data_IF_933495603554
#
_entry.id   IF_933495603554
#
_cell.length_a   1.000
_cell.length_b   1.000
_cell.length_c   1.000
_cell.angle_alpha   90.00
_cell.angle_beta   90.00
_cell.angle_gamma   90.00
#
_symmetry.space_group_name_H-M   'P 1'
#
loop_
_entity.id
_entity.type
_entity.pdbx_description
1 polymer ?
#
# COMPACT_ATOMS: atom_id res chain seq x y z
N UNK A 1 61.37 -3.90 8.50
CA UNK A 1 59.84 -2.80 8.18
C UNK A 1 59.61 -3.25 7.44
N UNK A 2 58.15 -4.24 6.96
CA UNK A 2 57.86 -4.80 6.09
C UNK A 2 56.72 -3.45 5.56
N UNK A 3 56.68 -3.09 3.75
CA UNK A 3 55.84 -2.21 3.33
C UNK A 3 54.70 -3.10 2.98
N UNK A 4 53.22 -2.32 3.50
CA UNK A 4 52.04 -3.67 3.27
C UNK A 4 51.98 -2.28 1.93
N UNK A 5 51.77 -2.84 0.48
CA UNK A 5 51.62 -2.51 -0.65
C UNK A 5 49.82 -2.12 -0.85
N UNK A 6 49.58 -1.00 -0.50
CA UNK A 6 47.79 -0.65 -1.01
C UNK A 6 48.04 -0.94 -2.14
N UNK A 7 46.90 -1.71 -2.62
CA UNK A 7 46.49 -1.41 -4.63
C UNK A 7 45.85 -0.11 -4.96
N UNK A 8 46.96 0.36 -5.93
CA UNK A 8 46.72 1.66 -6.83
C UNK A 8 45.20 1.72 -7.28
N UNK A 9 43.84 2.34 -6.54
CA UNK A 9 42.74 2.45 -7.75
C UNK A 9 41.45 2.53 -6.84
N UNK A 10 41.47 3.22 -5.55
CA UNK A 10 40.17 3.66 -5.00
C UNK A 10 40.01 4.81 -5.44
N UNK A 11 39.08 5.25 -6.77
CA UNK A 11 38.66 6.20 -7.14
C UNK A 11 37.65 6.97 -6.15
N UNK A 12 38.31 7.80 -4.90
CA UNK A 12 37.18 8.74 -4.49
C UNK A 12 36.31 9.52 -5.22
N UNK A 13 35.40 8.97 -5.23
CA UNK A 13 34.31 10.03 -5.66
C UNK A 13 33.94 11.25 -5.05
N UNK A 14 34.47 12.41 -5.98
CA UNK A 14 34.38 13.49 -5.36
C UNK A 14 32.63 13.96 -4.34
N UNK A 15 32.92 14.92 -3.55
CA UNK A 15 31.38 14.87 -3.16
C UNK A 15 30.18 15.49 -4.24
N UNK A 16 30.82 16.55 -4.68
CA UNK A 16 30.20 16.74 -6.45
C UNK A 16 29.62 15.47 -7.80
N UNK A 17 30.61 14.78 -7.37
CA UNK A 17 30.05 13.19 -8.23
C UNK A 17 29.70 12.68 -7.55
N UNK A 18 29.10 12.66 -5.92
CA UNK A 18 27.88 11.69 -5.43
C UNK A 18 26.71 12.89 -5.66
N UNK A 19 27.01 13.85 -4.94
CA UNK A 19 25.36 14.91 -5.41
C UNK A 19 25.12 14.67 -7.24
N UNK A 20 26.35 14.27 -8.24
CA UNK A 20 25.64 13.96 -9.29
C UNK A 20 25.25 13.04 -9.67
N UNK A 21 25.40 12.24 -9.02
CA UNK A 21 24.90 10.58 -8.95
C UNK A 21 23.48 10.26 -8.40
N UNK A 22 23.81 10.88 -7.23
CA UNK A 22 21.99 11.04 -6.34
C UNK A 22 21.41 12.10 -6.93
N UNK A 23 21.55 13.00 -7.98
CA UNK A 23 20.16 13.67 -8.81
C UNK A 23 20.04 12.76 -10.23
N UNK A 24 20.58 11.93 -10.68
CA UNK A 24 20.44 11.32 -11.89
C UNK A 24 19.79 10.09 -11.42
N UNK A 25 19.86 9.70 -10.57
CA UNK A 25 19.16 8.38 -9.40
C UNK A 25 17.45 8.84 -9.13
N UNK A 26 17.56 10.35 -8.94
CA UNK A 26 16.18 10.94 -8.59
C UNK A 26 15.46 10.91 -9.64
N UNK A 27 14.85 10.05 -9.92
CA UNK A 27 13.51 9.84 -10.74
C UNK A 27 12.80 11.29 -10.54
N UNK A 28 12.60 11.94 -11.44
CA UNK A 28 11.71 13.10 -11.85
C UNK A 28 10.38 13.20 -11.36
N UNK A 29 11.01 14.05 -10.12
CA UNK A 29 9.25 14.05 -9.24
C UNK A 29 7.73 14.24 -10.36
N UNK A 30 6.83 13.24 -10.21
CA UNK A 30 5.78 13.17 -11.53
C UNK A 30 4.92 14.43 -11.12
N UNK A 31 4.72 14.79 -12.50
CA UNK A 31 4.08 15.65 -12.71
C UNK A 31 2.69 16.18 -12.75
N UNK A 32 2.10 17.27 -12.78
CA UNK A 32 0.49 17.78 -12.73
C UNK A 32 0.07 17.18 -11.33
N UNK A 33 -1.42 17.38 -11.48
CA UNK A 33 -2.40 17.57 -10.59
C UNK A 33 -2.40 16.11 -9.85
N UNK A 34 -2.37 15.69 -8.65
CA UNK A 34 -3.40 14.09 -8.19
C UNK A 34 -4.02 14.05 -8.20
N UNK A 35 -4.56 12.97 -9.08
CA UNK A 35 -5.76 12.54 -9.85
C UNK A 35 -6.11 11.21 -8.86
N UNK A 36 -5.33 10.36 -8.01
CA UNK A 36 -5.93 9.28 -7.46
C UNK A 36 -5.20 9.82 -5.82
N UNK A 37 -5.63 8.44 -5.14
CA UNK A 37 -4.88 8.12 -4.01
C UNK A 37 -5.27 6.67 -3.75
N UNK A 38 -4.09 6.11 -3.69
CA UNK A 38 -4.10 4.87 -3.25
C UNK A 38 -3.47 4.29 -1.87
N UNK A 39 -4.45 3.92 -0.80
CA UNK A 39 -3.87 3.38 0.32
C UNK A 39 -3.57 2.04 0.42
N UNK A 40 -2.90 1.56 0.96
CA UNK A 40 -3.09 0.49 1.95
C UNK A 40 -2.80 0.56 3.55
N UNK A 41 -3.78 -0.11 4.18
CA UNK A 41 -4.04 -0.11 5.36
C UNK A 41 -3.18 -0.86 6.30
N UNK A 42 -2.89 -0.36 7.63
CA UNK A 42 -1.65 -1.41 8.31
C UNK A 42 -2.07 -0.88 9.63
N UNK A 43 -0.85 -1.40 10.44
CA UNK A 43 -0.89 -0.42 12.08
C UNK A 43 1.40 -0.63 11.52
N UNK A 44 1.25 0.74 12.11
CA UNK A 44 2.47 1.67 12.21
C UNK A 44 3.48 0.53 13.59
N UNK A 45 4.69 0.26 13.53
CA UNK A 45 5.67 -0.37 14.23
C UNK A 45 6.27 -1.83 13.48
N UNK A 46 6.79 -2.03 14.11
CA UNK A 46 7.78 -3.61 13.61
C UNK A 46 7.11 -4.76 14.55
N UNK A 47 6.17 -4.18 15.80
CA UNK A 47 5.56 -5.77 15.78
C UNK A 47 4.55 -5.78 15.51
N UNK A 48 4.12 -4.96 14.30
CA UNK A 48 2.51 -5.47 13.30
C UNK A 48 3.19 -5.84 11.92
N UNK A 49 4.69 -6.18 11.87
CA UNK A 49 5.46 -6.29 10.74
C UNK A 49 4.84 -7.59 10.07
N UNK A 50 4.61 -8.08 8.72
CA UNK A 50 4.16 -9.35 8.37
C UNK A 50 2.90 -10.15 8.90
N UNK A 51 1.94 -9.29 9.89
CA UNK A 51 0.69 -9.23 10.35
C UNK A 51 -0.46 -9.36 9.19
N UNK A 52 -1.36 -10.30 9.12
CA UNK A 52 -2.41 -10.26 8.53
C UNK A 52 -3.23 -8.86 8.34
N UNK A 53 -3.46 -8.03 9.24
CA UNK A 53 -3.70 -6.38 9.41
C UNK A 53 -3.07 -5.70 8.81
N UNK A 54 -1.84 -6.26 8.24
CA UNK A 54 -0.72 -5.38 7.41
C UNK A 54 -0.45 -5.59 5.95
N UNK A 55 -1.50 -6.99 5.67
CA UNK A 55 -1.56 -7.00 4.40
C UNK A 55 -1.71 -5.60 3.40
N UNK A 56 -2.44 -4.69 3.94
CA UNK A 56 -2.60 -3.58 2.89
C UNK A 56 -1.24 -2.61 2.51
N UNK A 57 -0.34 -2.63 3.82
CA UNK A 57 1.31 -2.18 3.71
C UNK A 57 2.16 -2.98 2.44
N UNK A 58 1.93 -4.20 2.83
CA UNK A 58 2.81 -5.32 2.06
C UNK A 58 2.14 -5.01 1.11
N UNK A 59 1.05 -4.99 0.29
CA UNK A 59 0.56 -4.41 -1.00
C UNK A 59 1.23 -3.33 -1.34
N UNK A 60 1.18 -2.11 -0.78
CA UNK A 60 1.83 -0.58 -1.23
C UNK A 60 3.33 -1.36 -1.13
N UNK A 61 3.79 -1.75 -0.18
CA UNK A 61 5.38 -2.29 -0.79
C UNK A 61 5.67 -3.15 -2.20
N UNK A 62 5.26 -4.24 -2.08
CA UNK A 62 4.88 -4.44 -3.82
C UNK A 62 4.71 -3.61 -5.04
N UNK A 63 3.76 -2.60 -4.46
CA UNK A 63 4.07 -1.50 -5.46
C UNK A 63 5.07 -0.85 -5.46
N UNK A 64 5.53 -0.53 -4.72
CA UNK A 64 6.76 0.37 -4.37
C UNK A 64 7.98 -0.24 -5.09
N UNK A 65 8.42 -1.56 -4.88
CA UNK A 65 9.35 -1.88 -5.34
C UNK A 65 8.83 -2.04 -6.97
N UNK A 66 7.72 -2.39 -7.69
CA UNK A 66 7.44 -2.65 -8.97
C UNK A 66 7.82 -0.91 -9.56
N UNK A 67 7.44 -0.27 -8.91
CA UNK A 67 7.45 1.04 -9.76
C UNK A 67 8.81 2.07 -9.18
N UNK A 68 9.30 1.70 -8.09
CA UNK A 68 10.92 1.62 -7.75
C UNK A 68 10.66 2.91 -6.98
N UNK A 69 9.54 2.76 -5.99
CA UNK A 69 9.56 3.69 -5.28
C UNK A 69 10.21 4.12 -4.01
N UNK A 70 10.42 5.09 -3.41
CA UNK A 70 10.49 5.45 -1.97
C UNK A 70 9.60 6.19 -1.12
N UNK A 71 8.77 5.38 -0.48
CA UNK A 71 7.62 5.87 -0.02
C UNK A 71 7.64 6.11 1.59
N UNK A 72 8.74 7.33 2.01
CA UNK A 72 9.41 7.66 3.24
C UNK A 72 8.68 9.09 3.45
N UNK A 73 7.81 9.70 2.40
CA UNK A 73 7.80 11.40 3.02
C UNK A 73 6.48 11.20 4.23
N UNK A 74 6.57 11.68 5.63
CA UNK A 74 5.51 12.02 6.17
C UNK A 74 4.72 13.08 5.51
N UNK A 75 3.48 12.80 5.34
CA UNK A 75 2.51 13.83 5.01
C UNK A 75 1.10 13.14 5.26
N UNK A 76 -0.01 13.79 5.88
CA UNK A 76 -1.27 13.53 5.69
C UNK A 76 -1.52 12.74 6.85
N UNK A 77 0.04 12.36 7.98
CA UNK A 77 -0.16 11.22 9.38
C UNK A 77 -0.08 9.80 8.01
N UNK A 78 0.74 9.95 7.27
CA UNK A 78 1.06 8.93 6.49
C UNK A 78 2.62 8.61 6.08
N UNK A 79 2.85 7.77 5.80
CA UNK A 79 4.23 7.52 4.97
C UNK A 79 3.96 7.29 3.63
N UNK A 80 4.43 8.51 2.43
CA UNK A 80 3.93 9.02 1.22
C UNK A 80 4.82 8.85 0.47
N UNK A 81 4.70 8.55 -0.90
CA UNK A 81 5.10 8.94 -2.53
C UNK A 81 4.52 8.99 -3.27
N UNK A 82 4.37 9.85 -4.45
CA UNK A 82 4.08 9.97 -5.37
C UNK A 82 4.21 9.08 -6.38
N UNK A 83 3.41 8.11 -7.50
CA UNK A 83 3.79 7.64 -8.39
C UNK A 83 2.80 8.15 -10.22
N UNK A 84 3.88 8.25 -10.84
CA UNK A 84 2.91 7.86 -12.41
C UNK A 84 2.49 6.11 -12.75
N UNK A 85 0.97 6.03 -12.53
CA UNK A 85 0.55 4.78 -12.64
C UNK A 85 -0.65 4.90 -13.56
N UNK A 86 -0.60 4.25 -14.84
CA UNK A 86 -1.28 4.28 -16.00
C UNK A 86 -1.56 5.52 -16.59
N UNK A 87 -0.55 6.39 -16.76
CA UNK A 87 -0.24 7.90 -17.21
C UNK A 87 -1.34 9.02 -16.12
N UNK A 88 -1.33 8.48 -15.09
CA UNK A 88 -1.97 9.03 -14.34
C UNK A 88 -1.19 9.76 -12.39
N UNK A 89 -1.01 10.83 -11.72
CA UNK A 89 -0.67 10.97 -10.76
C UNK A 89 -1.46 10.48 -9.40
N UNK A 90 -0.58 9.59 -8.82
CA UNK A 90 -1.59 8.88 -7.77
C UNK A 90 -0.38 9.12 -6.74
N UNK A 91 -1.35 9.76 -5.51
CA UNK A 91 -0.96 9.35 -3.87
C UNK A 91 -0.54 8.12 -3.56
N UNK A 92 0.11 7.53 -3.36
CA UNK A 92 0.44 6.13 -2.30
C UNK A 92 0.81 6.37 -0.93
N UNK A 93 -0.07 5.88 -0.32
CA UNK A 93 -0.06 5.98 0.96
C UNK A 93 -0.15 4.90 2.25
N UNK A 94 0.88 4.92 3.04
CA UNK A 94 0.40 3.88 4.32
C UNK A 94 0.24 4.86 5.51
N UNK A 95 -1.35 4.62 6.47
CA UNK A 95 -1.56 5.95 7.51
C UNK A 95 -0.32 4.95 8.28
N UNK A 96 0.16 6.27 9.54
CA UNK A 96 0.68 5.79 10.67
C UNK A 96 -0.45 6.46 11.91
N UNK A 97 -1.79 6.58 12.10
CA UNK A 97 -2.70 6.61 12.79
C UNK A 97 -2.81 5.60 13.60
N UNK A 98 -2.25 3.96 13.56
CA UNK A 98 -3.49 3.37 13.46
C UNK A 98 -4.43 3.08 12.69
N UNK A 99 -4.81 1.52 12.88
CA UNK A 99 -6.02 0.76 12.17
C UNK A 99 -7.33 1.55 12.29
N UNK A 100 -7.65 1.75 13.53
CA UNK A 100 -9.13 2.53 13.84
C UNK A 100 -9.06 3.89 13.76
N UNK A 101 -8.29 4.91 13.26
CA UNK A 101 -7.73 6.06 12.86
C UNK A 101 -7.51 6.02 11.52
N UNK A 102 -7.59 5.60 10.64
CA UNK A 102 -6.84 5.69 9.09
C UNK A 102 -7.68 6.54 8.59
N UNK A 103 -9.29 6.65 9.03
CA UNK A 103 -9.66 7.98 7.99
C UNK A 103 -9.57 9.22 8.39
N UNK A 104 -8.27 9.39 9.68
CA UNK A 104 -7.84 10.78 9.77
C UNK A 104 -6.86 11.42 8.53
N UNK A 105 -5.77 10.19 8.41
CA UNK A 105 -4.73 10.12 7.37
C UNK A 105 -5.60 10.41 6.07
N UNK A 106 -6.47 9.32 5.34
CA UNK A 106 -7.31 9.49 4.34
C UNK A 106 -7.81 10.72 4.03
N UNK A 107 -8.93 11.39 4.60
CA UNK A 107 -9.49 12.31 4.81
C UNK A 107 -8.87 13.65 4.87
N UNK A 108 -7.65 13.75 5.22
CA UNK A 108 -6.94 14.57 4.84
C UNK A 108 -6.34 14.77 3.86
N UNK A 109 -5.64 13.60 3.50
CA UNK A 109 -5.34 13.48 1.69
C UNK A 109 -6.41 14.32 0.76
N UNK A 110 -7.18 13.80 1.25
CA UNK A 110 -8.94 13.68 0.13
C UNK A 110 -8.79 15.07 -0.01
N UNK A 111 -9.13 15.70 1.39
CA UNK A 111 -9.27 17.20 1.41
C UNK A 111 -8.21 18.09 0.44
N UNK A 112 -7.17 17.91 0.74
CA UNK A 112 -5.72 18.85 0.33
C UNK A 112 -5.79 18.48 -1.34
N UNK A 113 -6.13 17.32 -1.74
CA UNK A 113 -5.59 17.27 -3.09
C UNK A 113 -7.30 16.85 -3.73
N UNK A 114 -8.29 17.30 -3.17
CA UNK A 114 -9.66 17.50 -3.69
C UNK A 114 -9.76 16.41 -4.07
N UNK A 115 -9.31 15.01 -3.98
CA UNK A 115 -9.67 13.92 -4.48
C UNK A 115 -11.35 12.81 -3.81
N UNK A 116 -12.25 13.05 -5.02
CA UNK A 116 -13.41 12.37 -4.41
C UNK A 116 -12.88 10.83 -4.18
N UNK A 117 -14.30 10.07 -3.18
CA UNK A 117 -14.35 8.50 -2.67
C UNK A 117 -13.75 8.04 -4.09
N UNK A 118 -14.17 8.33 -4.94
CA UNK A 118 -14.79 7.27 -6.50
C UNK A 118 -13.31 7.32 -6.99
N UNK A 119 -12.06 8.09 -6.76
CA UNK A 119 -10.66 7.98 -6.87
C UNK A 119 -9.68 8.01 -5.53
N UNK A 120 -10.46 6.99 -4.74
CA UNK A 120 -9.25 6.84 -3.07
C UNK A 120 -9.35 5.57 -3.18
N UNK A 121 -8.59 4.68 -3.83
CA UNK A 121 -8.48 2.83 -3.63
C UNK A 121 -8.14 2.51 -2.38
N UNK A 122 -8.47 2.02 -1.72
CA UNK A 122 -8.15 0.82 -0.35
C UNK A 122 -7.88 -0.20 -0.58
N UNK A 123 -6.48 -0.78 0.36
CA UNK A 123 -6.33 -1.66 0.06
C UNK A 123 -6.26 -2.38 1.42
N UNK A 124 -6.55 -3.24 1.85
CA UNK A 124 -7.23 -4.34 3.69
C UNK A 124 -7.36 -6.03 3.73
N UNK A 125 -7.26 -5.94 4.81
CA UNK A 125 -7.17 -7.65 4.85
C UNK A 125 -8.82 -7.86 4.98
N UNK A 126 -9.40 -8.69 4.39
CA UNK A 126 -10.54 -9.62 4.66
C UNK A 126 -10.66 -10.77 5.12
N UNK A 127 -11.60 -11.41 6.16
CA UNK A 127 -11.19 -12.46 7.03
C UNK A 127 -12.32 -13.08 6.31
N UNK A 128 -12.99 -13.20 5.17
CA UNK A 128 -13.78 -13.76 4.13
C UNK A 128 -13.37 -14.14 3.16
N UNK A 129 -12.36 -14.00 3.08
CA UNK A 129 -11.50 -14.58 1.98
C UNK A 129 -10.41 -15.65 2.32
N UNK A 130 -10.43 -16.60 1.27
CA UNK A 130 -8.75 -17.38 2.20
C UNK A 130 -7.24 -16.22 1.42
N UNK A 131 -6.35 -16.65 2.12
CA UNK A 131 -5.29 -16.29 1.94
C UNK A 131 -4.90 -16.56 0.19
N UNK A 132 -4.09 -15.68 -0.76
CA UNK A 132 -3.80 -15.63 -1.59
C UNK A 132 -5.25 -15.56 -2.77
N UNK A 133 -6.14 -15.29 -1.96
CA UNK A 133 -7.90 -14.25 -2.87
C UNK A 133 -7.50 -13.21 -2.62
N UNK A 134 -8.22 -12.29 -3.51
CA UNK A 134 -8.59 -10.64 -3.92
C UNK A 134 -10.14 -10.08 -4.26
N UNK A 135 -10.69 -9.80 -3.70
CA UNK A 135 -12.15 -8.95 -4.28
C UNK A 135 -11.60 -7.66 -4.34
N UNK A 136 -12.45 -7.05 -5.73
CA UNK A 136 -12.43 -5.87 -5.93
C UNK A 136 -14.07 -5.39 -5.71
N UNK A 137 -14.02 -4.58 -5.11
CA UNK A 137 -15.42 -3.76 -4.63
C UNK A 137 -15.70 -1.91 -5.03
N UNK A 138 -16.36 -1.62 -5.79
CA UNK A 138 -16.19 -0.06 -6.40
C UNK A 138 -16.85 0.60 -4.87
N UNK A 139 -17.42 -0.43 -3.95
CA UNK A 139 -18.24 0.55 -2.78
C UNK A 139 -18.86 -0.78 -1.89
N UNK A 140 -19.10 -0.29 -0.47
CA UNK A 140 -19.66 -0.89 0.46
C UNK A 140 -19.65 -0.64 1.62
N UNK A 141 -20.42 -1.32 3.22
CA UNK A 141 -20.13 -1.31 4.39
C UNK A 141 -18.39 -1.82 4.40
N UNK A 142 -18.44 -1.55 6.03
CA UNK A 142 -16.84 -1.65 6.83
C UNK A 142 -16.79 -3.34 6.94
N UNK A 143 -17.71 -4.15 6.92
CA UNK A 143 -17.46 -5.38 7.38
C UNK A 143 -17.08 -5.71 8.44
N UNK A 144 -17.51 -4.49 9.32
CA UNK A 144 -16.31 -5.55 10.60
C UNK A 144 -14.98 -5.04 10.50
N UNK A 145 -14.45 -4.02 9.52
CA UNK A 145 -13.30 -4.43 9.69
C UNK A 145 -13.07 -2.47 10.33
N UNK A 146 -11.58 -2.27 11.67
CA UNK A 146 -11.99 -0.43 11.87
C UNK A 146 -11.28 -0.03 10.84
N UNK A 147 -10.53 -0.06 9.99
CA UNK A 147 -10.19 0.90 9.08
C UNK A 147 -10.75 1.46 8.32
N UNK A 148 -11.81 0.70 7.72
CA UNK A 148 -13.01 0.89 6.86
C UNK A 148 -13.77 2.01 7.65
N UNK A 149 -13.91 1.21 8.98
CA UNK A 149 -15.54 1.86 9.50
C UNK A 149 -14.98 3.71 9.77
N UNK A 150 -13.68 3.53 10.27
CA UNK A 150 -12.89 4.96 10.14
C UNK A 150 -12.92 5.71 9.05
N UNK A 151 -12.80 5.40 7.89
CA UNK A 151 -12.97 6.16 6.41
C UNK A 151 -14.51 6.35 6.24
N UNK A 152 -15.27 5.39 6.52
CA UNK A 152 -16.72 5.54 6.42
C UNK A 152 -17.27 6.76 6.60
N UNK A 153 -17.03 6.64 8.50
CA UNK A 153 -17.35 7.98 9.43
C UNK A 153 -17.15 9.29 8.85
N UNK A 154 -15.57 9.40 8.54
CA UNK A 154 -15.07 10.63 8.52
C UNK A 154 -15.12 11.22 7.19
N UNK A 155 -15.35 10.44 6.16
CA UNK A 155 -15.56 10.71 4.76
C UNK A 155 -16.91 11.03 4.32
N UNK A 156 -17.93 10.67 5.01
CA UNK A 156 -19.20 10.49 4.97
C UNK A 156 -19.68 9.73 4.02
N UNK A 157 -18.47 8.81 3.43
CA UNK A 157 -19.13 7.86 1.93
C UNK A 157 -18.77 6.64 2.25
N UNK A 158 -19.39 5.34 1.27
CA UNK A 158 -18.85 4.21 1.39
C UNK A 158 -18.16 4.44 -0.18
N UNK A 159 -17.79 5.45 -1.11
CA UNK A 159 -18.02 5.09 -2.28
C UNK A 159 -16.76 4.78 -2.53
N UNK A 160 -15.83 4.40 -1.95
CA UNK A 160 -14.38 4.29 -2.38
C UNK A 160 -14.22 2.55 -2.85
N UNK A 161 -13.43 2.82 -4.59
CA UNK A 161 -12.79 1.32 -4.60
C UNK A 161 -12.06 0.99 -3.03
N UNK A 162 -12.59 -0.87 -3.66
CA UNK A 162 -11.28 -1.24 -2.29
C UNK A 162 -11.27 -2.92 -3.14
N UNK A 163 -9.72 -3.51 -2.68
CA UNK A 163 -9.26 -4.25 -3.11
C UNK A 163 -9.57 -5.21 -1.37
N UNK A 164 -9.68 -6.22 -1.26
CA UNK A 164 -10.02 -6.98 -0.20
C UNK A 164 -9.07 -8.22 -0.20
N UNK A 165 -7.77 -8.06 0.49
CA UNK A 165 -6.95 -9.31 0.57
C UNK A 165 -7.46 -10.56 1.32
N UNK A 166 -7.06 -11.47 0.80
CA UNK A 166 -7.59 -12.40 2.03
C UNK A 166 -6.62 -12.91 2.83
N UNK A 167 -7.02 -13.11 4.07
CA UNK A 167 -6.27 -13.27 5.29
C UNK A 167 -6.41 -14.58 5.92
N UNK A 168 -7.87 -15.21 5.65
CA UNK A 168 -8.90 -16.46 6.25
C UNK A 168 -9.26 -16.34 7.43
N UNK A 169 -10.50 -17.04 7.28
CA UNK A 169 -11.28 -17.04 8.62
C UNK A 169 -10.68 -17.29 9.66
N UNK A 170 -10.67 -16.83 11.21
CA UNK A 170 -10.30 -17.52 12.67
C UNK A 170 -10.67 -18.80 12.65
N UNK A 171 -9.61 -19.28 13.38
CA UNK A 171 -9.97 -21.17 13.89
C UNK A 171 -10.79 -21.38 14.20
N UNK A 172 -11.85 -21.05 15.00
CA UNK A 172 -12.69 -21.19 15.49
C UNK A 172 -13.97 -19.98 15.86
N UNK A 173 -14.75 -20.39 16.64
CA UNK A 173 -15.54 -18.90 16.02
C UNK A 173 -15.68 -18.36 17.86
N UNK A 174 -15.26 -18.72 18.37
CA UNK A 174 -14.71 -17.91 19.97
C UNK A 174 -13.35 -17.63 20.00
N UNK A 175 -12.82 -17.58 18.39
CA UNK A 175 -10.95 -17.04 18.99
C UNK A 175 -11.24 -15.41 18.82
N UNK A 176 -10.45 -14.57 19.63
CA UNK A 176 -10.17 -13.30 19.40
C UNK A 176 -10.19 -12.86 17.77
N UNK A 177 -10.88 -11.98 17.28
CA UNK A 177 -10.50 -11.50 15.76
C UNK A 177 -9.49 -10.92 15.75
N UNK A 178 -9.30 -10.07 16.93
CA UNK A 178 -7.86 -8.91 17.40
C UNK A 178 -6.87 -10.15 17.01
N UNK A 179 -6.42 -10.48 17.61
CA UNK A 179 -5.53 -11.75 18.33
C UNK A 179 -5.16 -12.53 16.69
N UNK A 180 -6.64 -12.60 16.13
CA UNK A 180 -6.22 -13.33 14.68
C UNK A 180 -5.62 -12.77 14.05
N UNK A 181 -6.31 -11.31 13.41
CA UNK A 181 -6.06 -10.42 12.49
C UNK A 181 -4.13 -9.84 12.53
N UNK A 182 -3.55 -9.88 14.01
CA UNK A 182 -2.46 -9.05 14.17
C UNK A 182 -1.61 -10.64 14.57
N UNK A 183 -1.76 -11.55 14.10
CA UNK A 183 -1.41 -12.88 13.54
C UNK A 183 -0.38 -12.57 12.29
N UNK A 184 0.35 -13.43 12.43
CA UNK A 184 1.28 -13.77 11.26
C UNK A 184 0.65 -14.80 9.97
N UNK A 185 1.36 -14.96 8.88
CA UNK A 185 0.78 -15.72 7.58
C UNK A 185 1.61 -16.91 8.02
N UNK A 186 1.06 -18.19 7.95
CA UNK A 186 2.21 -19.35 7.39
C UNK A 186 3.23 -19.15 6.98
N UNK A 187 4.22 -20.17 6.63
CA UNK A 187 5.03 -20.16 6.10
C UNK A 187 4.56 -20.91 4.42
N UNK A 188 3.46 -21.69 4.45
CA UNK A 188 3.27 -22.64 3.10
C UNK A 188 2.15 -21.35 2.47
N UNK A 189 1.76 -20.16 2.85
CA UNK A 189 0.63 -18.77 2.16
C UNK A 189 1.89 -18.26 1.64
N UNK A 190 3.22 -18.17 1.67
CA UNK A 190 3.73 -17.30 1.39
C UNK A 190 4.04 -16.91 -0.14
N UNK A 191 4.07 -18.30 -1.04
CA UNK A 191 3.83 -17.66 -2.37
C UNK A 191 2.18 -17.10 -2.61
N UNK A 192 1.47 -17.61 -2.56
CA UNK A 192 -0.14 -17.70 -2.76
C UNK A 192 -0.18 -16.13 -2.04
N UNK A 193 0.15 -15.37 -1.28
CA UNK A 193 0.46 -14.36 -0.60
C UNK A 193 1.23 -13.25 -1.74
N UNK A 194 2.29 -13.77 -2.03
CA UNK A 194 2.84 -13.02 -3.47
C UNK A 194 2.33 -12.50 -4.48
N UNK A 195 1.77 -13.78 -5.16
CA UNK A 195 1.05 -13.87 -6.27
C UNK A 195 -0.29 -12.99 -6.05
N UNK A 196 -1.19 -12.83 -4.57
CA UNK A 196 -2.10 -11.78 -4.43
C UNK A 196 -1.31 -10.49 -4.64
N UNK A 197 -0.86 -10.20 -3.78
CA UNK A 197 -0.31 -8.80 -3.54
C UNK A 197 0.09 -8.72 -5.19
N UNK A 198 0.92 -8.85 -6.22
CA UNK A 198 0.64 -8.96 -7.44
C UNK A 198 -0.39 -8.75 -8.69
N UNK A 199 -1.18 -8.94 -7.96
CA UNK A 199 -2.65 -9.33 -9.01
C UNK A 199 -3.23 -7.82 -8.24
N UNK A 200 -3.15 -7.84 -6.79
CA UNK A 200 -3.40 -6.96 -6.43
C UNK A 200 -3.19 -5.33 -7.16
N UNK A 201 -1.69 -5.35 -7.20
CA UNK A 201 -0.78 -3.99 -7.87
C UNK A 201 -1.04 -4.12 -9.55
N UNK A 202 -1.18 -5.12 -9.79
CA UNK A 202 -2.28 -4.79 -11.74
C UNK A 202 -3.55 -4.91 -11.39
N UNK A 203 -4.42 -4.80 -10.68
CA UNK A 203 -5.72 -4.62 -10.74
C UNK A 203 -5.71 -2.67 -9.89
N UNK A 204 -4.61 -2.43 -9.33
CA UNK A 204 -4.39 -0.78 -9.35
C UNK A 204 -4.42 -0.49 -10.61
N UNK A 205 -3.13 -0.52 -11.53
CA UNK A 205 -3.14 -0.44 -12.85
C UNK A 205 -4.51 -0.23 -13.60
N UNK A 206 -5.20 -0.91 -13.35
CA UNK A 206 -6.57 -1.32 -14.52
C UNK A 206 -7.48 -0.05 -13.57
N UNK A 207 -7.61 0.15 -12.36
CA UNK A 207 -8.81 0.87 -11.54
C UNK A 207 -8.24 1.96 -11.86
N UNK A 208 -7.38 2.53 -11.85
CA UNK A 208 -6.45 4.10 -12.21
C UNK A 208 -6.50 4.45 -13.74
N UNK A 209 -6.15 3.49 -14.53
CA UNK A 209 -6.58 2.99 -15.85
C UNK A 209 -7.75 3.38 -16.56
N UNK A 210 -9.14 3.05 -15.42
CA UNK A 210 -10.09 3.55 -16.00
C UNK A 210 -11.09 2.13 -16.47
N UNK A 211 -10.65 1.16 -16.04
CA UNK A 211 -10.22 -0.07 -16.32
C UNK A 211 -11.19 -1.26 -15.09
N UNK A 212 -12.27 -0.64 -14.64
CA UNK A 212 -12.58 -1.35 -13.25
C UNK A 212 -13.24 -2.64 -13.39
N UNK A 213 -13.76 -2.59 -14.58
CA UNK A 213 -14.55 -3.96 -15.02
C UNK A 213 -13.74 -4.99 -15.35
N UNK A 214 -12.86 -4.83 -15.58
CA UNK A 214 -11.68 -5.89 -16.50
C UNK A 214 -10.91 -5.82 -15.17
N UNK A 215 -10.61 -4.88 -14.56
CA UNK A 215 -9.72 -5.37 -13.00
C UNK A 215 -10.79 -6.40 -12.48
N UNK A 216 -11.91 -6.44 -12.50
CA UNK A 216 -12.96 -6.68 -11.07
C UNK A 216 -13.47 -8.45 -12.06
N UNK A 217 -13.62 -8.73 -13.36
CA UNK A 217 -13.62 -9.92 -14.11
C UNK A 217 -12.23 -10.76 -13.96
N UNK A 218 -10.82 -10.06 -14.11
CA UNK A 218 -10.05 -10.70 -13.56
C UNK A 218 -9.34 -10.81 -12.40
N UNK A 219 -9.92 -10.52 -11.80
CA UNK A 219 -9.31 -10.25 -10.60
C UNK A 219 -9.58 -10.83 -9.22
N UNK A 220 -11.30 -10.90 -9.48
CA UNK A 220 -11.70 -11.46 -8.21
C UNK A 220 -12.12 -13.05 -8.52
N UNK A 221 -11.73 -13.79 -7.10
CA UNK A 221 -11.72 -15.16 -6.90
C UNK A 221 -12.80 -15.49 -6.03
#
# INVERSE_FOLDING_TARGET
VRYIKYPKGTYTMSIADIFKKLESERTPAPQGAVEYIICGLGNPGTQYEGTRHNIGFMTIDTLCEKYKLDCKKLRFKSLTCDAMISGKRCLIMKPTTFMNNSGEAVTEAMSFYKIPPERTIIVFDDISLEPGKLRIRRKGSDGGHNGIKSIIYLSGSDMFPRIKMGVGAKPHPDYNLADWVLGHFKKEQAEALETAMDNAVSSIELMVGGKMNEAMNKFNS
#
